data_IF_125335816663
#
_entry.id   IF_125335816663
#
_cell.length_a   1.000
_cell.length_b   1.000
_cell.length_c   1.000
_cell.angle_alpha   90.00
_cell.angle_beta   90.00
_cell.angle_gamma   90.00
#
_symmetry.space_group_name_H-M   'P 1'
#
loop_
_entity.id
_entity.type
_entity.pdbx_description
1 polymer ?
#
# COMPACT_ATOMS: atom_id res chain seq x y z
N UNK A 1 0.09 -49.16 4.28
CA UNK A 1 -0.15 -49.60 5.52
C UNK A 1 -0.55 -48.38 6.18
N UNK A 2 -1.13 -47.57 6.34
CA UNK A 2 -0.92 -46.65 6.82
C UNK A 2 -2.25 -46.37 8.04
N UNK A 3 -1.67 -47.04 9.39
CA UNK A 3 -2.65 -46.95 10.37
C UNK A 3 -3.01 -45.61 10.86
N UNK A 4 -4.32 -45.26 10.54
CA UNK A 4 -5.11 -44.40 11.67
C UNK A 4 -4.43 -42.86 12.21
N UNK A 5 -4.41 -42.22 11.51
CA UNK A 5 -4.48 -40.72 11.33
C UNK A 5 -5.45 -40.62 12.67
N UNK A 6 -5.06 -40.47 13.75
CA UNK A 6 -5.88 -40.17 15.22
C UNK A 6 -7.27 -39.20 15.12
N UNK A 7 -8.28 -39.38 14.97
CA UNK A 7 -9.33 -38.74 14.66
C UNK A 7 -9.76 -37.73 16.07
N UNK A 8 -8.60 -37.21 16.60
CA UNK A 8 -8.17 -36.44 17.51
C UNK A 8 -7.82 -35.13 16.68
N UNK A 9 -9.16 -34.82 15.82
CA UNK A 9 -9.34 -33.64 15.04
C UNK A 9 -8.36 -32.64 14.97
N UNK A 10 -8.05 -31.83 14.57
CA UNK A 10 -7.08 -30.04 14.45
C UNK A 10 -8.00 -29.63 15.90
N UNK A 11 -8.65 -29.78 16.41
CA UNK A 11 -8.76 -28.95 17.66
C UNK A 11 -8.34 -27.76 18.25
N UNK A 12 -6.59 -27.92 17.98
CA UNK A 12 -5.50 -26.86 18.45
C UNK A 12 -5.58 -25.27 17.24
N UNK A 13 -5.57 -26.32 15.85
CA UNK A 13 -5.46 -25.54 14.67
C UNK A 13 -6.99 -24.44 14.48
N UNK A 14 -8.08 -25.60 14.86
CA UNK A 14 -9.27 -24.78 14.90
C UNK A 14 -9.91 -23.46 15.73
N UNK A 15 -9.51 -24.49 17.12
CA UNK A 15 -9.36 -23.17 18.05
C UNK A 15 -8.80 -22.04 17.96
N UNK A 16 -7.82 -22.16 17.69
CA UNK A 16 -6.53 -21.03 17.57
C UNK A 16 -6.88 -20.24 16.57
N UNK A 17 -7.18 -20.86 15.41
CA UNK A 17 -7.45 -19.87 14.07
C UNK A 17 -8.79 -19.11 14.78
N UNK A 18 -10.25 -19.74 14.87
CA UNK A 18 -11.29 -19.32 15.39
C UNK A 18 -11.12 -18.37 16.96
N UNK A 19 -10.25 -18.80 18.13
CA UNK A 19 -10.13 -17.79 19.11
C UNK A 19 -9.48 -16.28 18.42
N UNK A 20 -7.97 -16.82 17.62
CA UNK A 20 -7.71 -15.42 17.16
C UNK A 20 -8.46 -15.06 16.01
N UNK A 21 -9.64 -15.09 15.77
CA UNK A 21 -10.28 -14.21 15.24
C UNK A 21 -11.27 -13.51 15.52
N UNK A 22 -11.62 -14.26 16.35
CA UNK A 22 -13.03 -13.95 17.42
C UNK A 22 -12.09 -12.53 18.14
N UNK A 23 -11.06 -12.64 19.01
CA UNK A 23 -10.23 -11.81 19.35
C UNK A 23 -9.79 -10.33 18.94
N UNK A 24 -9.40 -10.70 17.63
CA UNK A 24 -9.18 -9.77 16.43
C UNK A 24 -10.66 -8.87 15.69
N UNK A 25 -11.44 -9.75 16.09
CA UNK A 25 -12.50 -9.37 15.23
C UNK A 25 -13.33 -8.11 16.46
N UNK A 26 -13.01 -8.86 17.70
CA UNK A 26 -13.64 -7.66 18.82
C UNK A 26 -13.10 -7.02 19.48
N UNK A 27 -11.60 -6.90 18.71
CA UNK A 27 -11.21 -6.15 19.33
C UNK A 27 -11.37 -4.29 18.71
N UNK A 28 -11.70 -3.37 19.67
CA UNK A 28 -11.24 -1.86 18.69
C UNK A 28 -10.07 -1.49 17.97
N UNK A 29 -9.00 -2.12 18.30
CA UNK A 29 -8.32 -1.84 17.42
C UNK A 29 -7.66 -2.74 16.69
N UNK A 30 -8.01 -2.81 15.45
CA UNK A 30 -7.74 -3.77 14.39
C UNK A 30 -6.61 -3.36 13.45
N UNK A 31 -5.27 -3.91 13.79
CA UNK A 31 -4.44 -3.79 12.84
C UNK A 31 -4.22 -4.82 11.63
N UNK A 32 -3.66 -4.22 10.81
CA UNK A 32 -4.01 -5.50 9.68
C UNK A 32 -2.54 -6.68 9.73
N UNK A 33 -2.01 -6.27 10.19
CA UNK A 33 -0.55 -7.23 10.82
C UNK A 33 -1.72 -8.64 11.42
N UNK A 34 -2.25 -8.20 12.44
CA UNK A 34 -2.81 -9.39 12.84
C UNK A 34 -3.36 -10.62 12.65
N UNK A 35 -3.67 -10.84 11.30
CA UNK A 35 -4.35 -11.42 9.99
C UNK A 35 -3.13 -12.18 9.99
N UNK A 36 -1.70 -11.62 10.10
CA UNK A 36 -1.02 -12.88 9.47
C UNK A 36 -0.21 -14.12 10.29
N UNK A 37 -0.85 -13.70 12.02
CA UNK A 37 -0.65 -15.37 13.00
C UNK A 37 -1.74 -15.78 12.25
N UNK A 38 -3.16 -15.54 12.00
CA UNK A 38 -4.52 -16.54 11.70
C UNK A 38 -3.90 -17.49 10.35
N UNK A 39 -3.17 -16.27 9.30
CA UNK A 39 -3.16 -16.85 7.59
C UNK A 39 -2.40 -18.59 8.06
N UNK A 40 -1.46 -19.02 8.86
CA UNK A 40 -0.80 -20.50 8.77
C UNK A 40 -2.19 -21.26 9.21
N UNK A 41 -2.75 -21.08 10.77
CA UNK A 41 -3.19 -21.56 11.18
C UNK A 41 -4.30 -21.89 9.92
N UNK A 42 -4.89 -20.62 9.06
CA UNK A 42 -5.94 -21.51 7.76
C UNK A 42 -5.91 -22.20 7.00
N UNK A 43 -4.67 -22.19 6.53
CA UNK A 43 -3.85 -22.65 5.61
C UNK A 43 -3.65 -24.21 5.64
N UNK A 44 -3.25 -24.10 6.81
CA UNK A 44 -3.77 -25.91 7.02
C UNK A 44 -4.93 -26.51 7.11
N UNK A 45 -6.20 -25.68 7.91
CA UNK A 45 -7.00 -26.58 7.75
C UNK A 45 -7.78 -26.41 6.52
N UNK A 46 -7.18 -25.70 5.63
CA UNK A 46 -7.89 -25.41 4.02
C UNK A 46 -7.45 -26.62 3.65
N UNK A 47 -5.65 -26.90 3.75
CA UNK A 47 -5.52 -28.34 2.92
C UNK A 47 -5.81 -29.70 3.42
N UNK A 48 -6.35 -29.66 5.03
CA UNK A 48 -7.45 -31.06 5.76
C UNK A 48 -8.67 -31.10 4.53
N UNK A 49 -8.88 -29.61 4.99
CA UNK A 49 -10.32 -29.63 4.06
C UNK A 49 -10.73 -30.58 2.78
N UNK A 50 -9.74 -29.53 1.56
CA UNK A 50 -9.37 -30.43 0.57
C UNK A 50 -8.94 -31.73 0.29
N UNK A 51 -8.27 -32.07 1.13
CA UNK A 51 -7.93 -33.80 0.85
C UNK A 51 -9.21 -34.66 1.35
N UNK A 52 -10.07 -34.14 2.21
CA UNK A 52 -10.68 -35.12 3.00
C UNK A 52 -12.37 -34.65 2.16
N UNK A 53 -12.53 -33.36 1.17
CA UNK A 53 -13.71 -33.77 -0.02
C UNK A 53 -13.18 -34.33 -0.99
N UNK A 54 -12.28 -34.67 -1.65
CA UNK A 54 -11.48 -35.39 -2.62
C UNK A 54 -11.58 -36.98 -1.82
N UNK A 55 -11.52 -37.03 -0.77
CA UNK A 55 -11.90 -38.63 -0.64
C UNK A 55 -13.35 -38.99 -0.58
N UNK A 56 -14.09 -37.98 0.17
CA UNK A 56 -15.39 -38.27 -0.26
C UNK A 56 -16.39 -38.01 -1.39
N UNK A 57 -15.71 -37.55 -2.69
CA UNK A 57 -15.80 -37.18 -3.59
C UNK A 57 -16.87 -35.52 -3.62
N UNK A 58 -17.16 -34.98 -2.90
CA UNK A 58 -17.88 -33.95 -2.72
C UNK A 58 -16.95 -32.41 -2.91
N UNK A 59 -16.31 -32.62 -4.35
CA UNK A 59 -15.31 -31.32 -4.73
C UNK A 59 -16.27 -30.21 -5.34
N UNK A 60 -17.34 -30.68 -5.08
CA UNK A 60 -18.95 -29.62 -6.10
C UNK A 60 -18.35 -28.22 -5.48
N UNK A 61 -18.55 -28.04 -4.25
CA UNK A 61 -18.85 -27.21 -3.46
C UNK A 61 -17.50 -26.13 -3.82
N UNK A 62 -16.10 -26.72 -3.50
CA UNK A 62 -15.02 -26.32 -3.59
C UNK A 62 -14.81 -25.82 -5.34
N UNK A 63 -15.02 -26.38 -5.90
CA UNK A 63 -14.80 -25.96 -7.19
C UNK A 63 -15.81 -24.85 -7.39
N UNK A 64 -16.95 -25.00 -7.29
CA UNK A 64 -18.36 -23.48 -7.56
C UNK A 64 -17.73 -22.69 -6.53
N UNK A 65 -17.04 -22.72 -5.26
CA UNK A 65 -16.71 -21.51 -4.58
C UNK A 65 -15.50 -20.60 -4.89
N UNK A 66 -13.85 -21.64 -5.29
CA UNK A 66 -12.79 -21.07 -5.96
C UNK A 66 -12.96 -20.82 -7.58
N UNK A 67 -13.92 -21.46 -7.76
CA UNK A 67 -14.22 -20.45 -9.35
C UNK A 67 -15.13 -19.13 -9.28
N UNK A 68 -16.04 -19.28 -8.28
CA UNK A 68 -16.36 -17.70 -8.16
C UNK A 68 -15.62 -16.86 -7.27
N UNK A 69 -14.46 -17.22 -6.51
CA UNK A 69 -13.82 -16.12 -5.89
C UNK A 69 -12.80 -15.98 -7.29
N UNK A 70 -12.17 -16.98 -8.14
CA UNK A 70 -11.05 -16.65 -8.87
C UNK A 70 -11.84 -15.18 -10.24
N UNK A 71 -12.77 -15.63 -10.09
CA UNK A 71 -13.99 -14.58 -11.27
C UNK A 71 -14.17 -13.27 -10.16
N UNK A 72 -14.34 -13.42 -9.04
CA UNK A 72 -14.75 -12.30 -8.57
C UNK A 72 -13.43 -11.42 -7.68
N UNK A 73 -12.35 -11.86 -7.86
CA UNK A 73 -11.24 -11.56 -7.96
C UNK A 73 -10.29 -10.39 -9.41
N UNK A 74 -10.84 -11.36 -10.50
CA UNK A 74 -10.11 -11.16 -11.59
C UNK A 74 -11.29 -9.52 -12.30
N UNK A 75 -12.81 -9.99 -11.62
CA UNK A 75 -13.78 -8.75 -12.06
C UNK A 75 -13.12 -7.61 -11.23
N UNK A 76 -12.93 -7.83 -10.05
CA UNK A 76 -12.47 -6.35 -9.24
C UNK A 76 -11.31 -5.91 -9.97
N UNK A 77 -9.96 -6.62 -10.02
CA UNK A 77 -9.30 -6.39 -10.37
C UNK A 77 -9.41 -5.57 -12.03
N UNK A 78 -10.05 -5.73 -12.66
CA UNK A 78 -10.83 -4.66 -13.94
C UNK A 78 -11.27 -3.65 -13.44
N UNK A 79 -12.31 -3.79 -12.55
CA UNK A 79 -13.27 -2.97 -11.88
C UNK A 79 -12.14 -2.14 -11.73
N UNK A 80 -11.20 -1.95 -10.47
CA UNK A 80 -10.05 -1.24 -10.23
C UNK A 80 -9.26 -0.67 -10.89
N UNK A 81 -9.06 -1.30 -12.31
CA UNK A 81 -7.79 -0.69 -13.62
C UNK A 81 -8.66 -0.06 -13.94
N UNK A 82 -10.30 -0.11 -14.00
CA UNK A 82 -10.48 1.25 -14.94
C UNK A 82 -11.13 2.27 -14.11
N UNK A 83 -11.15 2.25 -13.27
CA UNK A 83 -11.39 3.56 -11.72
C UNK A 83 -10.35 3.88 -11.96
N UNK A 84 -9.53 3.34 -11.36
CA UNK A 84 -8.41 4.30 -10.92
C UNK A 84 -7.25 4.46 -12.32
N UNK A 85 -7.43 4.10 -13.26
CA UNK A 85 -6.50 4.49 -14.45
C UNK A 85 -5.31 4.81 -14.00
N UNK A 86 -4.16 4.41 -14.01
CA UNK A 86 -2.67 4.60 -13.16
C UNK A 86 -2.45 4.95 -14.79
N UNK A 87 -1.68 6.17 -14.39
CA UNK A 87 -1.19 7.34 -15.57
C UNK A 87 0.37 6.37 -16.19
N UNK A 88 0.73 5.33 -16.07
CA UNK A 88 2.38 4.76 -16.62
C UNK A 88 1.54 3.34 -16.07
N UNK A 89 2.40 2.27 -16.92
CA UNK A 89 2.49 0.76 -16.35
C UNK A 89 3.81 0.62 -17.01
N UNK A 90 4.64 0.72 -15.75
CA UNK A 90 6.19 0.40 -15.49
C UNK A 90 6.46 -0.90 -16.48
N UNK A 91 7.44 -0.73 -17.09
CA UNK A 91 8.13 -2.02 -17.70
C UNK A 91 7.98 -3.31 -17.26
N UNK A 92 8.70 -2.87 -15.85
CA UNK A 92 8.65 -4.37 -14.94
C UNK A 92 6.60 -4.75 -14.92
N UNK A 93 5.87 -4.10 -14.57
CA UNK A 93 4.35 -4.08 -15.25
C UNK A 93 4.20 -5.01 -16.21
N UNK A 94 4.37 -4.58 -17.21
CA UNK A 94 4.40 -5.25 -18.49
C UNK A 94 5.15 -7.02 -18.56
N UNK A 95 6.27 -6.58 -17.81
CA UNK A 95 6.92 -8.26 -18.08
C UNK A 95 6.45 -9.25 -17.01
N UNK A 96 5.84 -8.84 -15.72
CA UNK A 96 5.53 -9.51 -14.83
C UNK A 96 3.78 -10.06 -15.37
N UNK A 97 2.64 -8.84 -16.09
CA UNK A 97 1.68 -9.62 -16.37
C UNK A 97 1.89 -10.63 -17.83
N UNK A 98 3.37 -10.82 -18.84
CA UNK A 98 3.36 -11.62 -20.06
C UNK A 98 4.00 -12.83 -19.09
N UNK A 99 5.02 -12.59 -18.19
CA UNK A 99 5.30 -13.90 -18.01
C UNK A 99 3.87 -14.47 -16.85
N UNK A 100 2.87 -13.83 -16.25
CA UNK A 100 2.03 -14.36 -15.42
C UNK A 100 1.25 -14.89 -16.51
N UNK A 101 0.41 -14.55 -17.64
CA UNK A 101 -0.23 -14.80 -18.83
C UNK A 101 0.51 -16.32 -19.30
N UNK A 102 1.81 -15.78 -19.73
CA UNK A 102 2.80 -17.25 -20.13
C UNK A 102 2.20 -18.45 -19.37
N UNK A 103 2.53 -18.14 -17.87
CA UNK A 103 2.04 -19.18 -17.18
C UNK A 103 0.39 -20.07 -17.43
N UNK A 104 -0.30 -18.78 -17.18
CA UNK A 104 -2.05 -19.47 -17.58
C UNK A 104 -1.54 -20.60 -18.38
N UNK A 105 -1.08 -20.21 -19.72
CA UNK A 105 -1.05 -21.26 -21.10
C UNK A 105 -0.59 -22.12 -21.04
N UNK A 106 0.91 -22.20 -20.35
CA UNK A 106 1.40 -23.08 -19.83
C UNK A 106 0.76 -24.33 -19.18
N UNK A 107 0.26 -23.77 -18.19
CA UNK A 107 -1.03 -24.92 -17.23
C UNK A 107 -2.23 -25.02 -17.88
N UNK A 108 -2.49 -24.13 -18.62
CA UNK A 108 -3.58 -24.89 -19.67
C UNK A 108 -3.11 -25.81 -20.49
N UNK A 109 -2.27 -25.74 -21.04
CA UNK A 109 -1.75 -26.75 -21.91
C UNK A 109 -1.68 -28.36 -21.29
N UNK A 110 -0.47 -27.75 -20.20
CA UNK A 110 -0.01 -28.85 -19.23
C UNK A 110 -1.29 -30.43 -18.64
N UNK A 111 -1.45 -31.43 -18.82
CA UNK A 111 -2.11 -32.52 -18.26
C UNK A 111 -2.45 -32.59 -16.99
N UNK A 112 -2.73 -31.69 -16.22
CA UNK A 112 -2.82 -31.85 -14.45
C UNK A 112 -4.15 -32.50 -14.13
N UNK A 113 -3.96 -33.27 -13.37
CA UNK A 113 -5.37 -33.60 -12.77
C UNK A 113 -6.38 -32.34 -12.75
N UNK A 114 -7.60 -33.38 -12.65
CA UNK A 114 -8.69 -31.76 -12.53
C UNK A 114 -8.39 -31.67 -11.30
N UNK A 115 -8.30 -31.95 -10.14
CA UNK A 115 -8.05 -31.60 -8.81
C UNK A 115 -7.34 -30.45 -8.68
N UNK A 116 -5.69 -30.70 -9.55
CA UNK A 116 -4.74 -29.94 -8.76
C UNK A 116 -4.59 -28.89 -10.29
N UNK A 117 -5.21 -28.58 -10.99
CA UNK A 117 -5.80 -27.20 -12.05
C UNK A 117 -6.41 -26.46 -11.58
N UNK A 118 -7.50 -26.48 -10.11
CA UNK A 118 -7.81 -25.24 -9.57
C UNK A 118 -7.04 -24.91 -8.21
N UNK A 119 -6.59 -25.59 -7.92
CA UNK A 119 -5.50 -25.15 -6.86
C UNK A 119 -4.09 -24.26 -7.86
N UNK A 120 -4.23 -24.51 -8.56
CA UNK A 120 -3.13 -23.66 -9.31
C UNK A 120 -3.50 -22.61 -10.25
N UNK A 121 -4.97 -22.40 -10.51
CA UNK A 121 -5.31 -21.35 -10.99
C UNK A 121 -6.11 -20.38 -9.90
N UNK A 122 -6.28 -20.92 -8.65
CA UNK A 122 -6.14 -20.14 -7.45
C UNK A 122 -4.67 -19.43 -7.21
N UNK A 123 -3.89 -20.13 -6.86
CA UNK A 123 -2.45 -19.77 -7.10
C UNK A 123 -2.11 -18.35 -8.18
N UNK A 124 -2.14 -18.72 -8.89
CA UNK A 124 -1.86 -17.98 -9.93
C UNK A 124 -2.68 -16.59 -10.18
N UNK A 125 -4.29 -16.62 -9.71
CA UNK A 125 -4.92 -15.35 -9.66
C UNK A 125 -4.66 -14.97 -8.66
N UNK A 126 -4.19 -15.20 -7.36
CA UNK A 126 -3.91 -14.38 -6.32
C UNK A 126 -2.14 -13.55 -6.92
N UNK A 127 -1.29 -14.19 -7.42
CA UNK A 127 -0.09 -14.00 -7.55
C UNK A 127 -0.13 -12.80 -8.79
N UNK A 128 -1.63 -12.83 -9.64
CA UNK A 128 -1.76 -11.83 -10.69
C UNK A 128 -2.21 -10.74 -10.03
N UNK A 129 -2.89 -11.10 -9.22
CA UNK A 129 -3.52 -9.66 -7.83
C UNK A 129 -2.41 -9.11 -7.47
N UNK A 130 -1.62 -9.88 -6.76
CA UNK A 130 -0.12 -9.21 -5.90
C UNK A 130 0.74 -8.63 -7.20
N UNK A 131 0.55 -9.19 -8.09
CA UNK A 131 1.45 -8.51 -8.87
C UNK A 131 0.86 -7.21 -10.05
N UNK A 132 -0.31 -6.60 -9.78
CA UNK A 132 -0.84 -5.77 -10.33
C UNK A 132 -1.15 -4.62 -9.28
N UNK A 133 -1.24 -4.94 -7.51
CA UNK A 133 -0.60 -4.33 -6.35
C UNK A 133 0.41 -3.65 -6.64
N UNK A 134 1.11 -4.69 -6.40
CA UNK A 134 3.26 -4.15 -6.27
C UNK A 134 3.34 -3.72 -7.82
N UNK A 135 2.90 -3.83 -8.79
CA UNK A 135 3.96 -3.05 -9.59
C UNK A 135 3.11 -1.99 -10.82
N UNK A 136 1.78 -1.81 -10.55
CA UNK A 136 1.01 -0.51 -11.03
C UNK A 136 0.55 0.49 -9.89
N UNK A 137 -0.37 -0.77 -8.98
CA UNK A 137 -1.34 0.06 -7.85
C UNK A 137 -0.44 0.96 -6.67
N UNK A 138 0.27 0.53 -6.17
CA UNK A 138 1.32 0.66 -4.89
C UNK A 138 2.17 1.97 -5.85
N UNK A 139 2.46 1.33 -6.49
CA UNK A 139 4.02 2.68 -7.14
C UNK A 139 3.23 3.77 -7.51
N UNK A 140 1.71 3.79 -8.17
CA UNK A 140 1.21 5.00 -8.49
C UNK A 140 0.55 5.82 -7.43
N UNK A 141 -0.37 4.50 -6.53
CA UNK A 141 -0.51 5.60 -5.18
C UNK A 141 0.93 6.24 -3.90
N UNK A 142 2.03 5.89 -4.61
CA UNK A 142 2.87 6.63 -3.49
C UNK A 142 3.54 7.44 -4.51
N UNK A 143 3.02 7.82 -5.40
CA UNK A 143 3.42 9.24 -6.16
C UNK A 143 2.83 10.20 -5.30
N UNK A 144 1.69 9.85 -4.49
CA UNK A 144 1.12 11.09 -3.67
C UNK A 144 1.30 11.06 -2.54
N UNK A 145 2.51 10.41 -2.18
CA UNK A 145 3.14 10.29 -0.85
C UNK A 145 4.15 11.66 -0.80
N UNK A 146 4.02 13.12 -0.91
CA UNK A 146 4.43 13.95 -0.78
C UNK A 146 5.97 14.62 0.10
N UNK A 147 6.29 13.68 1.15
CA UNK A 147 7.24 13.56 2.11
C UNK A 147 8.52 13.36 0.91
N UNK A 148 8.41 11.99 0.42
CA UNK A 148 9.30 11.28 -0.66
C UNK A 148 9.92 12.04 -1.37
N UNK A 149 8.73 12.38 -2.05
CA UNK A 149 8.93 13.74 -3.03
C UNK A 149 9.73 14.56 -2.69
N UNK A 150 9.49 14.91 -1.92
CA UNK A 150 10.26 16.63 -1.17
C UNK A 150 11.57 16.19 -0.80
N UNK A 151 11.59 15.40 -0.18
CA UNK A 151 13.29 14.76 -0.17
C UNK A 151 14.25 15.09 -1.32
N UNK A 152 13.40 13.41 -2.44
CA UNK A 152 14.03 13.61 -3.41
C UNK A 152 14.02 14.82 -4.08
N UNK A 153 13.45 15.71 -3.84
CA UNK A 153 13.48 16.88 -4.85
C UNK A 153 14.78 17.83 -4.13
N UNK A 154 15.28 18.17 -2.85
CA UNK A 154 15.55 18.90 -2.10
C UNK A 154 17.18 18.27 -2.00
N UNK A 155 17.18 16.87 -1.95
CA UNK A 155 18.69 16.24 -2.29
C UNK A 155 19.02 16.59 -3.24
N UNK A 156 18.18 16.28 -5.29
CA UNK A 156 18.97 16.94 -5.82
C UNK A 156 19.00 18.47 -6.15
N UNK A 157 18.00 19.30 -6.01
CA UNK A 157 18.32 20.76 -6.11
C UNK A 157 19.06 21.63 -5.06
N UNK A 158 19.22 21.09 -4.12
CA UNK A 158 19.66 21.65 -2.77
C UNK A 158 19.94 20.61 -1.49
N UNK A 159 21.31 19.95 -2.41
CA UNK A 159 21.95 18.89 -1.70
C UNK A 159 22.74 19.44 0.27
N UNK A 160 22.60 20.61 -0.02
CA UNK A 160 23.65 21.36 1.51
C UNK A 160 22.19 22.17 2.13
N UNK A 161 21.51 22.70 1.89
CA UNK A 161 19.68 23.33 2.71
C UNK A 161 19.51 21.94 3.40
N UNK A 162 19.82 22.14 5.19
CA UNK A 162 18.83 21.44 5.90
C UNK A 162 17.30 21.89 5.32
N UNK A 163 16.75 20.60 5.81
CA UNK A 163 14.83 20.81 6.18
C UNK A 163 14.27 21.21 7.35
N UNK A 164 13.30 22.36 7.58
CA UNK A 164 12.81 22.24 8.49
C UNK A 164 10.63 22.00 8.46
N UNK A 165 10.26 21.13 8.93
CA UNK A 165 8.93 20.77 9.12
C UNK A 165 8.19 21.63 9.59
N UNK A 166 7.14 22.01 9.49
CA UNK A 166 5.97 22.91 10.50
C UNK A 166 4.15 21.99 9.40
N UNK A 167 3.63 21.79 10.40
CA UNK A 167 2.89 21.14 10.58
C UNK A 167 2.09 20.36 9.83
N UNK A 168 3.13 19.23 9.22
CA UNK A 168 2.88 18.39 8.64
C UNK A 168 3.63 17.14 9.20
N UNK A 169 2.95 16.29 9.35
CA UNK A 169 3.77 14.66 10.07
C UNK A 169 3.80 13.94 8.89
N UNK A 170 4.94 13.99 8.55
CA UNK A 170 6.24 13.04 7.94
C UNK A 170 6.72 12.06 7.68
N UNK A 171 6.92 11.59 8.30
CA UNK A 171 7.95 10.26 8.64
C UNK A 171 9.02 9.74 7.37
N UNK A 172 8.37 10.15 6.05
CA UNK A 172 9.20 9.69 4.95
C UNK A 172 10.34 11.30 4.41
N UNK A 173 9.63 12.44 4.61
CA UNK A 173 10.92 13.18 4.44
C UNK A 173 11.82 12.97 5.14
N UNK A 174 11.47 12.92 6.31
CA UNK A 174 12.93 12.31 8.00
C UNK A 174 13.70 11.49 7.08
N UNK A 175 13.20 9.98 6.05
CA UNK A 175 13.72 8.92 6.26
C UNK A 175 14.44 9.41 5.01
N UNK A 176 14.06 9.82 4.16
CA UNK A 176 14.58 9.78 2.35
C UNK A 176 15.28 11.42 2.06
N UNK A 177 15.70 12.09 2.88
CA UNK A 177 16.15 13.81 2.88
C UNK A 177 17.23 13.05 3.35
N UNK A 178 18.76 13.49 2.62
CA UNK A 178 20.43 13.25 2.71
C UNK A 178 21.07 14.13 4.04
N UNK A 179 20.09 15.49 4.26
CA UNK A 179 20.59 15.95 5.20
C UNK A 179 19.37 16.60 6.55
N UNK A 180 19.60 17.29 7.30
CA UNK A 180 18.60 17.62 8.61
C UNK A 180 17.65 17.96 8.92
N UNK A 181 16.56 17.20 8.74
CA UNK A 181 15.06 17.43 9.11
C UNK A 181 14.92 17.28 10.38
N UNK A 182 14.11 18.82 10.30
CA UNK A 182 13.61 18.52 11.63
C UNK A 182 12.35 19.30 11.97
N UNK A 183 11.67 18.67 12.47
CA UNK A 183 10.17 19.22 12.76
C UNK A 183 10.73 20.20 14.03
N UNK A 184 9.61 21.44 13.59
CA UNK A 184 9.33 23.16 14.39
C UNK A 184 8.06 23.77 14.36
N UNK A 185 8.11 24.41 15.43
CA UNK A 185 6.53 25.43 15.76
C UNK A 185 7.54 26.70 14.78
N UNK A 186 6.37 27.61 14.65
CA UNK A 186 6.73 28.67 13.72
C UNK A 186 7.60 29.48 14.26
N UNK A 187 7.43 29.99 15.95
CA UNK A 187 8.18 30.65 17.02
C UNK A 187 10.01 30.06 16.98
N UNK A 188 9.77 28.70 16.47
CA UNK A 188 11.41 28.24 16.84
C UNK A 188 12.38 28.38 15.36
N UNK A 189 11.21 28.35 14.24
CA UNK A 189 11.63 29.02 12.99
C UNK A 189 11.84 29.89 12.34
N UNK A 190 11.37 31.20 13.21
CA UNK A 190 12.07 31.98 13.25
C UNK A 190 13.49 32.61 14.00
N UNK A 191 13.65 32.42 14.69
CA UNK A 191 14.88 32.01 15.83
C UNK A 191 15.87 31.11 14.73
N UNK A 192 15.53 30.17 13.93
CA UNK A 192 16.57 29.67 13.29
C UNK A 192 17.30 30.36 12.18
N UNK A 193 15.96 30.97 11.80
CA UNK A 193 15.66 31.66 9.73
C UNK A 193 16.58 33.23 9.97
N UNK A 194 17.20 33.78 11.59
CA UNK A 194 17.47 34.56 11.09
C UNK A 194 19.10 34.31 10.93
N UNK A 195 19.52 33.20 11.36
CA UNK A 195 20.90 32.42 11.71
C UNK A 195 21.58 32.18 10.30
N UNK A 196 20.55 31.47 9.22
CA UNK A 196 20.67 30.15 7.87
C UNK A 196 20.09 30.48 7.10
N UNK A 197 19.86 30.31 6.12
CA UNK A 197 18.98 30.06 4.97
C UNK A 197 18.71 28.59 5.09
N UNK A 198 17.36 28.08 4.81
CA UNK A 198 17.00 26.62 4.63
C UNK A 198 15.84 26.35 3.91
N UNK A 199 15.61 25.32 3.86
CA UNK A 199 14.09 24.88 3.13
C UNK A 199 13.32 24.79 4.15
N UNK A 200 11.59 25.05 4.15
CA UNK A 200 10.51 24.45 4.97
C UNK A 200 9.59 23.60 4.61
N UNK A 201 9.30 22.44 4.56
CA UNK A 201 8.30 21.53 4.25
C UNK A 201 6.98 21.52 4.63
N UNK A 202 6.24 22.37 3.92
CA UNK A 202 4.71 22.76 4.81
C UNK A 202 3.26 22.42 4.36
N UNK A 203 2.45 22.44 4.78
CA UNK A 203 0.65 22.46 4.07
C UNK A 203 0.44 23.68 3.80
N UNK A 204 -0.52 24.02 2.90
CA UNK A 204 -1.12 24.70 2.81
C UNK A 204 -1.99 25.89 3.80
N UNK A 205 -2.62 25.00 4.81
CA UNK A 205 -3.07 26.46 6.05
C UNK A 205 -1.71 26.98 6.93
N UNK A 206 -1.03 26.34 6.52
CA UNK A 206 0.71 26.89 7.56
C UNK A 206 1.24 28.02 6.56
N UNK A 207 0.61 27.91 4.80
CA UNK A 207 0.97 29.03 4.26
C UNK A 207 1.23 30.90 5.00
N UNK A 208 -0.48 30.61 4.91
CA UNK A 208 -0.75 32.17 5.56
C UNK A 208 -0.26 32.30 7.26
N UNK A 209 0.13 31.37 7.94
CA UNK A 209 0.68 31.47 9.25
C UNK A 209 2.36 31.98 8.98
N UNK A 210 2.56 31.39 7.89
CA UNK A 210 4.21 31.88 8.31
C UNK A 210 4.16 33.61 7.42
N UNK A 211 3.43 34.06 6.98
CA UNK A 211 2.70 35.68 6.13
C UNK A 211 2.66 36.31 7.33
N UNK A 212 1.81 35.86 8.14
CA UNK A 212 1.25 36.59 9.38
C UNK A 212 2.32 36.46 10.42
N UNK A 213 3.40 35.91 10.67
CA UNK A 213 4.85 35.71 11.17
C UNK A 213 5.88 36.64 10.29
N UNK A 214 5.21 37.45 9.61
CA UNK A 214 6.59 38.38 8.86
C UNK A 214 7.50 37.10 8.30
N UNK A 215 7.30 35.43 7.73
CA UNK A 215 8.30 34.87 7.43
C UNK A 215 8.04 35.02 5.72
N UNK A 216 8.65 35.41 5.13
CA UNK A 216 8.56 35.58 3.61
C UNK A 216 9.39 34.36 2.87
N UNK A 217 8.94 34.00 1.75
CA UNK A 217 9.64 32.64 1.37
C UNK A 217 9.09 32.30 -0.05
N UNK A 218 10.01 31.88 -0.95
CA UNK A 218 9.89 31.52 -2.10
C UNK A 218 9.41 30.07 -2.14
N UNK A 219 8.60 29.76 -3.03
CA UNK A 219 7.94 29.05 -3.15
C UNK A 219 9.11 27.88 -4.37
N UNK A 220 9.39 26.78 -4.03
CA UNK A 220 10.46 26.39 -4.92
C UNK A 220 10.05 24.94 -5.66
N UNK A 221 8.66 24.39 -4.58
CA UNK A 221 8.20 23.43 -5.55
C UNK A 221 6.82 22.71 -4.72
N UNK A 222 6.03 22.29 -5.24
CA UNK A 222 4.31 21.76 -4.85
C UNK A 222 4.42 20.32 -5.15
N UNK A 223 3.55 19.78 -4.45
CA UNK A 223 3.71 18.21 -4.10
C UNK A 223 2.20 17.98 -4.03
N UNK A 224 1.35 16.93 -4.75
CA UNK A 224 0.13 16.21 -4.23
C UNK A 224 0.12 15.54 -2.84
N UNK A 225 -0.33 15.43 -2.01
CA UNK A 225 -0.47 14.87 -0.99
C UNK A 225 -1.51 14.07 -0.72
N UNK A 226 -2.07 12.86 -0.66
CA UNK A 226 -2.56 11.96 -0.74
C UNK A 226 -2.50 10.61 0.76
N UNK A 227 -3.35 10.60 2.06
CA UNK A 227 -2.98 9.43 2.73
C UNK A 227 -3.02 8.21 2.28
N UNK A 228 -1.99 7.59 1.86
CA UNK A 228 -2.25 6.85 1.02
C UNK A 228 -2.23 5.38 2.22
N UNK A 229 -2.04 5.20 3.01
CA UNK A 229 -2.63 4.20 4.54
C UNK A 229 -4.63 4.06 4.34
N UNK A 230 -4.97 5.18 3.89
CA UNK A 230 -6.47 5.25 3.84
C UNK A 230 -7.14 5.29 2.74
N UNK A 231 -7.21 4.35 1.75
CA UNK A 231 -7.39 4.57 0.21
C UNK A 231 -8.89 4.76 0.70
N UNK A 232 -9.23 6.22 -0.41
CA UNK A 232 -10.69 6.42 0.32
C UNK A 232 -11.42 6.29 -1.75
N UNK A 233 -12.50 5.62 -1.84
CA UNK A 233 -13.28 5.62 -3.05
C UNK A 233 -13.27 7.00 -4.09
N UNK A 234 -13.07 7.96 -3.66
CA UNK A 234 -13.09 9.36 -3.97
C UNK A 234 -11.54 8.97 -4.56
N UNK A 235 -10.82 9.08 -4.00
CA UNK A 235 -9.30 8.70 -4.33
C UNK A 235 -9.08 7.99 -5.26
N UNK A 236 -9.84 6.70 -5.31
CA UNK A 236 -9.80 5.57 -6.17
C UNK A 236 -10.06 5.80 -7.67
N UNK A 237 -11.24 6.85 -7.70
CA UNK A 237 -11.86 7.16 -9.05
C UNK A 237 -11.05 8.65 -9.63
N UNK A 238 -10.49 8.16 -10.85
CA UNK A 238 -9.64 9.15 -11.79
C UNK A 238 -10.30 10.36 -11.64
N UNK A 239 -11.96 10.33 -11.78
CA UNK A 239 -12.23 11.77 -12.03
C UNK A 239 -12.36 12.71 -10.82
N UNK A 240 -12.68 11.99 -9.74
CA UNK A 240 -12.84 12.49 -8.91
C UNK A 240 -11.29 12.71 -7.71
N UNK A 241 -10.30 12.12 -7.96
CA UNK A 241 -8.87 11.87 -7.32
C UNK A 241 -8.43 13.37 -6.84
N UNK A 242 -8.78 14.37 -7.79
CA UNK A 242 -8.21 15.68 -7.52
C UNK A 242 -8.89 16.15 -6.28
N UNK A 243 -9.68 15.94 -5.87
CA UNK A 243 -11.27 16.55 -4.57
C UNK A 243 -10.62 16.02 -3.34
N UNK A 244 -9.78 14.71 -3.31
CA UNK A 244 -9.04 13.90 -2.18
C UNK A 244 -7.52 14.43 -2.04
N UNK A 245 -7.01 15.37 -3.00
CA UNK A 245 -5.47 15.55 -3.12
C UNK A 245 -5.80 16.82 -2.26
N UNK A 246 -4.27 16.86 -1.20
CA UNK A 246 -3.67 18.14 -0.58
C UNK A 246 -2.37 18.59 -1.20
N UNK A 247 -2.14 20.00 -0.93
CA UNK A 247 -0.85 20.21 -1.78
C UNK A 247 0.24 20.70 -0.43
N UNK A 248 1.21 20.03 -0.24
CA UNK A 248 2.38 20.43 0.39
C UNK A 248 3.11 21.00 -0.27
N UNK A 249 4.29 22.00 0.82
CA UNK A 249 5.07 22.56 -0.34
C UNK A 249 6.24 22.73 -0.10
N UNK A 250 7.27 22.89 -0.62
CA UNK A 250 8.55 23.04 -0.74
C UNK A 250 9.06 24.61 -0.14
N UNK A 251 9.53 25.24 0.31
CA UNK A 251 9.68 27.08 0.61
C UNK A 251 11.32 26.87 0.74
N UNK A 252 11.82 27.99 0.13
CA UNK A 252 13.06 28.65 0.57
C UNK A 252 12.50 30.05 1.48
N UNK A 253 13.15 29.86 2.54
CA UNK A 253 13.65 31.13 3.79
C UNK A 253 14.94 30.94 4.44
N UNK A 254 15.09 32.15 4.92
CA UNK A 254 16.51 32.98 5.49
C UNK A 254 16.04 34.18 5.95
N UNK A 255 17.39 34.54 6.44
CA UNK A 255 17.52 36.16 6.64
C UNK A 255 17.20 36.88 6.06
N UNK A 256 17.54 36.90 4.57
CA UNK A 256 16.66 38.08 3.98
C UNK A 256 15.70 37.94 3.28
N UNK A 257 14.58 37.12 4.03
CA UNK A 257 13.38 36.74 3.96
C UNK A 257 12.60 37.06 4.96
N UNK A 258 12.90 37.43 6.39
CA UNK A 258 12.48 38.36 7.44
C UNK A 258 12.63 39.56 6.93
N UNK A 259 10.84 40.31 7.53
CA UNK A 259 11.08 41.27 7.79
C UNK A 259 10.79 42.21 9.26
#
# INVERSE_FOLDING_TARGET
>A
NIRSVNQQAEFYTISGSLLALLVFSLSGFQLPHYTNIIFPLLAILTADWIHRAEMQGELRFYRVAQSVTIILLAVLLVIVHIIFRPRGISSAAVLAFVLTAMMIVLFLRYPLERKWKLFYYSALVSILVNFYLNLIFYPELLEYQSGTKAASYANQHFPDDDIRTIGVLSFTIHFHAENEVRDREIPMLLEELSKADFLVFTSEPYLDSLRMSNIDYEIVSVFDHFHTTMVTGTFLNHKTRNESLRKHYLLKSGPGYLH
#
